data_IF_626428868859
#
_entry.id   IF_626428868859
#
_cell.length_a   1.000
_cell.length_b   1.000
_cell.length_c   1.000
_cell.angle_alpha   90.00
_cell.angle_beta   90.00
_cell.angle_gamma   90.00
#
_symmetry.space_group_name_H-M   'P 1'
#
loop_
_entity.id
_entity.type
_entity.pdbx_description
1 polymer ?
#
# COMPACT_ATOMS: atom_id res chain seq x y z
N UNK A 1 -24.62 -21.65 4.49
CA UNK A 1 -25.55 -20.83 4.13
C UNK A 1 -24.59 -20.14 3.95
N UNK A 2 -24.84 -18.76 2.37
CA UNK A 2 -24.24 -17.78 2.01
C UNK A 2 -22.67 -17.79 2.12
N UNK A 3 -21.45 -18.14 1.40
CA UNK A 3 -20.13 -17.74 1.53
C UNK A 3 -20.21 -16.60 0.75
N UNK A 4 -20.42 -15.61 1.40
CA UNK A 4 -20.31 -14.29 0.91
C UNK A 4 -18.68 -14.08 0.13
N UNK A 5 -18.77 -13.60 -1.31
CA UNK A 5 -17.36 -13.84 -1.92
C UNK A 5 -16.24 -12.68 -0.87
N UNK A 6 -15.49 -13.25 -0.59
CA UNK A 6 -14.78 -12.20 0.21
C UNK A 6 -14.34 -11.25 -0.61
N UNK A 7 -14.19 -9.96 0.38
CA UNK A 7 -14.07 -8.59 -0.76
C UNK A 7 -12.60 -8.51 -0.68
N UNK A 8 -11.70 -7.89 -2.09
CA UNK A 8 -11.01 -7.41 -2.26
C UNK A 8 -9.77 -6.67 -0.85
N UNK A 9 -11.29 -6.03 -0.04
CA UNK A 9 -10.49 -5.73 1.50
C UNK A 9 -10.13 -6.93 2.30
N UNK A 10 -10.66 -8.07 2.11
CA UNK A 10 -10.68 -9.24 3.48
C UNK A 10 -9.39 -9.88 2.41
N UNK A 11 -9.05 -9.86 1.12
CA UNK A 11 -7.99 -10.49 0.65
C UNK A 11 -7.06 -9.50 1.38
N UNK A 12 -6.90 -8.29 0.75
CA UNK A 12 -5.76 -7.40 1.64
C UNK A 12 -5.24 -7.37 2.80
N UNK A 13 -6.32 -7.85 3.48
CA UNK A 13 -5.90 -8.42 5.31
C UNK A 13 -5.51 -9.60 5.30
N UNK A 14 -5.52 -10.66 4.43
CA UNK A 14 -5.28 -12.13 4.59
C UNK A 14 -3.30 -11.61 3.96
N UNK A 15 -3.56 -10.72 3.18
CA UNK A 15 -2.19 -10.59 2.70
C UNK A 15 -1.00 -10.10 3.86
N UNK A 16 -2.06 -8.93 4.52
CA UNK A 16 -1.21 -8.31 5.71
C UNK A 16 -0.50 -8.78 6.61
N UNK A 17 -1.47 -9.85 6.67
CA UNK A 17 -1.17 -11.16 8.07
C UNK A 17 -0.08 -11.69 7.73
N UNK A 18 -0.03 -11.91 5.93
CA UNK A 18 1.13 -13.16 5.44
C UNK A 18 2.68 -12.53 5.78
N UNK A 19 2.71 -11.06 5.85
CA UNK A 19 3.84 -10.54 5.36
C UNK A 19 4.21 -9.71 7.43
N UNK A 20 3.32 -9.83 8.13
CA UNK A 20 3.49 -9.92 9.70
C UNK A 20 4.72 -10.18 9.97
N UNK A 21 5.32 -11.43 9.99
CA UNK A 21 6.91 -12.44 9.98
C UNK A 21 7.80 -11.36 9.52
N UNK A 22 8.22 -10.96 8.18
CA UNK A 22 8.59 -9.99 7.84
C UNK A 22 8.73 -9.11 8.57
N UNK A 23 7.42 -8.09 9.03
CA UNK A 23 6.96 -6.93 9.31
C UNK A 23 8.31 -6.84 11.17
N UNK A 24 8.10 -8.50 11.74
CA UNK A 24 8.47 -8.99 13.06
C UNK A 24 10.28 -8.20 13.02
N UNK A 25 10.73 -8.83 11.72
CA UNK A 25 12.29 -9.21 11.95
C UNK A 25 12.96 -8.28 11.15
N UNK A 26 12.13 -6.79 10.72
CA UNK A 26 12.47 -5.17 10.01
C UNK A 26 13.28 -5.00 11.52
N UNK A 27 13.85 -4.09 11.59
CA UNK A 27 14.62 -2.75 11.88
C UNK A 27 13.05 -2.09 12.77
N UNK A 28 13.32 -1.20 14.29
CA UNK A 28 12.33 -0.56 14.53
C UNK A 28 12.25 0.38 13.66
N UNK A 29 13.07 1.44 12.85
CA UNK A 29 12.80 2.23 12.46
C UNK A 29 12.18 2.32 10.65
N UNK A 30 12.21 0.78 10.63
CA UNK A 30 11.31 0.17 9.11
C UNK A 30 10.39 0.23 9.62
N UNK A 31 9.94 -0.71 10.58
CA UNK A 31 8.35 -1.12 10.68
C UNK A 31 7.44 0.18 10.32
N UNK A 32 7.63 1.50 10.93
CA UNK A 32 6.52 2.39 10.47
C UNK A 32 6.77 2.85 9.02
N UNK A 33 8.23 2.64 7.94
CA UNK A 33 7.64 2.97 6.74
C UNK A 33 6.88 1.57 6.24
N UNK A 34 7.17 0.40 6.93
CA UNK A 34 6.56 -0.73 6.14
C UNK A 34 4.65 -0.51 6.17
N UNK A 35 4.49 0.05 7.89
CA UNK A 35 3.18 -0.10 7.99
C UNK A 35 2.44 1.16 6.85
N UNK A 36 3.14 2.04 6.87
CA UNK A 36 2.61 2.94 5.80
C UNK A 36 2.63 2.62 4.41
N UNK A 37 3.12 1.38 3.89
CA UNK A 37 3.40 0.27 2.39
C UNK A 37 1.86 0.41 2.14
N UNK A 38 1.09 -0.36 3.63
CA UNK A 38 -0.08 -1.44 3.69
C UNK A 38 -1.13 -0.08 3.83
N UNK A 39 -0.92 0.83 4.51
CA UNK A 39 -2.00 2.17 4.81
C UNK A 39 -2.46 2.60 2.80
N UNK A 40 -1.39 2.46 2.55
CA UNK A 40 -1.61 3.18 0.81
C UNK A 40 -2.23 1.95 0.06
N UNK A 41 -1.94 0.41 0.40
CA UNK A 41 -3.14 0.02 -0.47
C UNK A 41 -4.55 -0.28 0.28
N UNK A 42 -4.79 -0.14 1.34
CA UNK A 42 -6.19 -0.11 2.14
C UNK A 42 -6.65 1.40 1.31
N UNK A 43 -5.82 2.47 0.92
CA UNK A 43 -6.99 3.56 0.83
C UNK A 43 -7.48 3.45 -1.04
N UNK A 44 -6.51 2.39 -1.47
CA UNK A 44 -6.46 1.77 -2.60
C UNK A 44 -7.81 0.95 -3.06
N UNK A 45 -8.23 0.21 -1.65
CA UNK A 45 -8.54 -0.96 -1.84
C UNK A 45 -10.24 -1.21 -2.44
N UNK A 46 -10.95 -0.01 -2.81
CA UNK A 46 -11.82 0.28 -3.71
C UNK A 46 -11.88 0.55 -4.55
N UNK A 47 -10.95 0.87 -5.69
CA UNK A 47 -10.47 1.00 -6.76
C UNK A 47 -9.98 -0.43 -7.07
N UNK A 48 -9.15 -1.31 -6.37
CA UNK A 48 -8.63 -2.41 -6.83
C UNK A 48 -9.83 -3.44 -6.73
N UNK A 49 -10.93 -3.23 -6.30
CA UNK A 49 -12.21 -4.16 -5.95
C UNK A 49 -12.83 -4.26 -7.13
N UNK A 50 -12.48 -3.63 -8.23
CA UNK A 50 -13.33 -3.75 -9.62
C UNK A 50 -12.21 -4.23 -10.48
N UNK A 51 -10.77 -4.51 -10.15
CA UNK A 51 -10.16 -5.29 -11.19
C UNK A 51 -10.18 -6.59 -11.44
N UNK A 52 -10.69 -7.62 -10.09
CA UNK A 52 -10.80 -8.88 -10.49
C UNK A 52 -9.61 -9.32 -10.80
N UNK A 53 -8.26 -9.25 -10.01
CA UNK A 53 -7.44 -9.67 -10.37
C UNK A 53 -6.61 -11.27 -10.23
N UNK A 54 -6.05 -11.92 -11.01
CA UNK A 54 -5.65 -13.04 -10.89
C UNK A 54 -4.29 -12.94 -9.75
N UNK A 55 -3.94 -12.02 -9.50
CA UNK A 55 -2.82 -11.72 -8.60
C UNK A 55 -3.37 -11.01 -7.53
N UNK A 56 -4.16 -11.13 -6.52
CA UNK A 56 -4.02 -10.08 -5.70
C UNK A 56 -2.80 -9.15 -4.69
N UNK A 57 -1.66 -9.40 -4.94
CA UNK A 57 -0.70 -8.40 -5.12
C UNK A 57 -0.50 -7.46 -5.86
N UNK A 58 -0.83 -7.71 -6.80
CA UNK A 58 -0.68 -6.95 -8.02
C UNK A 58 -1.00 -5.54 -7.59
N UNK A 59 -2.71 -5.27 -6.80
CA UNK A 59 -3.17 -4.09 -6.62
C UNK A 59 -2.41 -2.96 -5.55
N UNK A 60 -1.67 -3.74 -5.05
CA UNK A 60 -1.08 -3.51 -4.04
C UNK A 60 0.12 -2.74 -3.72
N UNK A 61 0.82 -3.55 -5.06
CA UNK A 61 2.12 -3.11 -5.52
C UNK A 61 1.91 -1.88 -6.37
N UNK A 62 0.90 -1.76 -6.74
CA UNK A 62 0.27 -0.38 -7.63
C UNK A 62 -0.07 0.21 -6.63
N UNK A 63 -0.69 0.53 -5.97
CA UNK A 63 -1.25 1.39 -5.03
C UNK A 63 -0.05 1.92 -4.17
N UNK A 64 1.19 0.99 -3.78
CA UNK A 64 2.21 1.56 -3.06
C UNK A 64 3.05 2.83 -3.98
N UNK A 65 3.26 2.08 -5.31
CA UNK A 65 3.90 3.05 -6.35
C UNK A 65 3.29 3.99 -6.64
N UNK A 66 2.19 4.54 -6.79
CA UNK A 66 1.05 5.44 -6.91
C UNK A 66 1.50 6.50 -5.80
N UNK A 67 1.59 5.71 -4.25
CA UNK A 67 1.47 6.97 -3.36
C UNK A 67 2.93 7.26 -3.24
N UNK A 68 3.94 6.47 -3.62
CA UNK A 68 5.29 6.88 -3.60
C UNK A 68 5.54 7.48 -4.40
N UNK A 69 5.03 7.64 -5.99
CA UNK A 69 5.12 8.66 -7.00
C UNK A 69 4.67 10.29 -6.19
N UNK A 70 3.51 10.38 -5.99
CA UNK A 70 2.63 11.42 -5.49
C UNK A 70 4.11 11.91 -4.22
N UNK A 71 4.30 11.43 -3.70
CA UNK A 71 4.89 11.67 -2.49
C UNK A 71 6.45 12.01 -2.54
N UNK A 72 7.06 11.56 -4.13
CA UNK A 72 8.60 12.35 -4.58
C UNK A 72 7.70 13.69 -5.26
N UNK A 73 6.99 13.39 -5.83
CA UNK A 73 6.53 14.91 -6.64
C UNK A 73 6.59 16.25 -5.62
N UNK A 74 5.74 15.77 -4.36
CA UNK A 74 5.16 16.59 -3.39
C UNK A 74 7.05 16.90 -2.85
N UNK A 75 7.96 16.35 -2.51
CA UNK A 75 9.37 16.44 -2.45
C UNK A 75 9.64 17.18 -3.34
N UNK A 76 9.90 16.67 -4.70
CA UNK A 76 10.47 17.85 -5.63
C UNK A 76 10.01 18.94 -5.65
N UNK A 77 8.55 19.45 -5.49
CA UNK A 77 8.00 20.55 -5.89
C UNK A 77 9.04 21.65 -4.07
N UNK A 78 8.86 20.65 -3.51
CA UNK A 78 8.90 21.53 -2.06
C UNK A 78 10.73 21.77 -2.30
N UNK A 79 11.55 21.30 -2.78
CA UNK A 79 13.08 21.26 -3.00
C UNK A 79 12.84 22.76 -3.98
N UNK A 80 12.39 22.32 -4.94
CA UNK A 80 12.31 23.22 -5.72
C UNK A 80 12.24 24.82 -4.87
N UNK A 81 11.03 24.65 -4.62
CA UNK A 81 10.45 26.16 -4.08
C UNK A 81 11.47 26.73 -3.21
N UNK A 82 12.23 25.94 -2.31
CA UNK A 82 13.43 26.31 -1.39
C UNK A 82 14.75 26.53 -2.35
N UNK A 83 15.01 26.32 -3.11
CA UNK A 83 16.26 26.47 -4.19
C UNK A 83 15.86 27.77 -4.96
N UNK A 84 14.69 28.42 -5.28
CA UNK A 84 14.48 29.66 -5.90
C UNK A 84 14.02 30.67 -5.14
N UNK A 85 14.21 30.41 -3.67
CA UNK A 85 14.33 31.70 -2.86
C UNK A 85 15.65 32.11 -2.31
#
# INVERSE_FOLDING_TARGET
>A
MGRTNPTYRDQLSAIEDDWRSFRRVLRRQDKPRFDRLFAYARDHADAAGNLNPADPLAPVWMAIALEQERRIAELEDEVESLTEA
#
